data_IF_666374299037
#
_entry.id   IF_666374299037
#
_cell.length_a   1.000
_cell.length_b   1.000
_cell.length_c   1.000
_cell.angle_alpha   90.00
_cell.angle_beta   90.00
_cell.angle_gamma   90.00
#
_symmetry.space_group_name_H-M   'P 1'
#
loop_
_entity.id
_entity.type
_entity.pdbx_description
1 polymer ?
#
# COMPACT_ATOMS: atom_id res chain seq x y z
N UNK A 1 31.80 75.45 -12.42
CA UNK A 1 30.92 75.21 -11.64
C UNK A 1 30.81 73.91 -10.45
N UNK A 2 30.98 74.03 -9.81
CA UNK A 2 30.58 72.53 -8.33
C UNK A 2 29.35 72.08 -8.59
N UNK A 3 28.89 71.15 -8.31
CA UNK A 3 27.48 70.21 -7.55
C UNK A 3 27.82 69.04 -7.31
N UNK A 4 28.94 68.57 -6.22
CA UNK A 4 29.13 66.81 -5.79
C UNK A 4 27.39 66.85 -5.38
N UNK A 5 26.90 65.46 -5.45
CA UNK A 5 25.69 64.51 -4.59
C UNK A 5 25.82 63.36 -4.71
N UNK A 6 26.79 62.61 -3.76
CA UNK A 6 26.45 61.55 -3.66
C UNK A 6 25.39 60.47 -2.86
N UNK A 7 24.84 59.54 -3.61
CA UNK A 7 23.60 58.67 -3.03
C UNK A 7 23.98 57.08 -3.21
N UNK A 8 24.35 56.56 -2.07
CA UNK A 8 24.43 55.29 -0.87
C UNK A 8 24.87 54.12 -2.09
N UNK A 9 26.05 53.32 -1.65
CA UNK A 9 25.92 52.21 -2.36
C UNK A 9 25.18 51.12 -1.19
N UNK A 10 24.04 50.46 -1.41
CA UNK A 10 23.15 49.72 -1.07
C UNK A 10 24.06 47.78 -1.21
N UNK A 11 24.49 47.35 0.12
CA UNK A 11 24.54 46.46 0.57
C UNK A 11 24.18 45.25 0.84
N UNK A 12 23.50 44.57 -0.44
CA UNK A 12 22.84 43.26 -0.37
C UNK A 12 23.23 42.25 0.43
N UNK A 13 22.85 42.47 1.47
CA UNK A 13 23.33 41.56 2.37
C UNK A 13 22.50 39.54 1.88
N UNK A 14 22.93 38.99 1.56
CA UNK A 14 23.03 37.77 0.70
C UNK A 14 22.66 36.65 1.94
N UNK A 15 21.54 36.93 2.72
CA UNK A 15 21.32 35.55 3.80
C UNK A 15 21.52 34.05 2.67
N UNK A 16 21.75 33.37 3.56
CA UNK A 16 21.77 32.05 2.64
C UNK A 16 20.92 31.06 3.06
N UNK A 17 20.02 31.00 2.05
CA UNK A 17 18.73 29.96 2.67
C UNK A 17 19.16 28.84 3.02
N UNK A 18 19.20 28.50 3.96
CA UNK A 18 19.63 27.13 4.49
C UNK A 18 18.42 26.60 3.77
N UNK A 19 18.14 25.71 2.32
CA UNK A 19 17.44 24.83 2.24
C UNK A 19 17.19 23.59 2.83
N UNK A 20 17.03 23.14 4.38
CA UNK A 20 16.50 22.40 4.61
C UNK A 20 15.54 21.89 3.82
N UNK A 21 16.08 20.65 3.05
CA UNK A 21 15.05 19.48 2.57
C UNK A 21 14.11 19.20 3.53
N UNK A 22 12.65 19.49 3.62
CA UNK A 22 11.68 19.42 4.29
C UNK A 22 11.68 17.07 3.76
N UNK A 23 12.32 16.68 4.96
CA UNK A 23 11.39 15.72 3.91
C UNK A 23 9.99 15.18 4.73
N UNK A 24 9.17 14.81 4.09
CA UNK A 24 8.03 14.66 4.41
C UNK A 24 7.72 13.14 4.91
N UNK A 25 7.02 13.04 6.21
CA UNK A 25 6.88 11.66 6.89
C UNK A 25 5.80 11.53 6.49
N UNK A 26 5.82 10.10 6.88
CA UNK A 26 4.37 9.04 6.58
C UNK A 26 3.32 9.88 7.82
N UNK A 27 2.19 9.68 6.45
CA UNK A 27 1.14 10.58 7.50
C UNK A 27 0.53 9.51 8.06
N UNK A 28 -0.17 9.67 9.48
CA UNK A 28 -0.22 8.87 10.56
C UNK A 28 -1.92 8.78 10.27
N UNK A 29 -2.54 9.07 9.27
CA UNK A 29 -3.97 9.45 8.65
C UNK A 29 -4.61 8.15 7.71
N UNK A 30 -3.04 7.47 7.34
CA UNK A 30 -3.32 5.83 6.77
C UNK A 30 -4.02 5.06 7.72
N UNK A 31 -3.38 5.08 8.65
CA UNK A 31 -4.04 3.80 10.17
C UNK A 31 -5.14 4.58 10.43
N UNK A 32 -5.98 3.39 10.57
CA UNK A 32 -7.59 3.29 11.46
C UNK A 32 -7.00 3.93 12.79
N UNK A 33 -7.74 4.97 13.44
CA UNK A 33 -7.93 5.69 14.45
C UNK A 33 -8.19 4.15 15.84
N UNK A 34 -7.79 4.44 17.13
CA UNK A 34 -8.05 3.52 17.73
C UNK A 34 -9.54 3.49 17.82
N UNK A 35 -10.59 4.90 18.46
CA UNK A 35 -12.01 4.44 18.55
C UNK A 35 -13.07 4.48 17.41
N UNK A 36 -12.33 4.18 16.08
CA UNK A 36 -12.75 4.00 15.19
C UNK A 36 -13.14 2.55 14.64
N UNK A 37 -12.33 1.37 15.90
CA UNK A 37 -12.74 0.35 16.14
C UNK A 37 -14.09 -0.26 16.53
N UNK A 38 -14.57 -0.96 16.19
CA UNK A 38 -15.86 -1.23 17.12
C UNK A 38 -16.12 -2.76 17.60
N UNK A 39 -14.87 -3.37 17.92
CA UNK A 39 -15.02 -4.58 18.61
C UNK A 39 -14.01 -4.45 19.28
N UNK A 40 -14.20 -5.14 20.84
CA UNK A 40 -13.01 -5.30 21.63
C UNK A 40 -11.47 -5.55 21.13
N UNK A 41 -11.37 -6.66 20.42
CA UNK A 41 -10.76 -7.47 19.80
C UNK A 41 -9.56 -6.65 18.93
N UNK A 42 -10.78 -5.94 18.04
CA UNK A 42 -9.89 -5.07 17.21
C UNK A 42 -8.71 -3.87 17.89
N UNK A 43 -9.79 -3.09 18.42
CA UNK A 43 -9.08 -2.38 19.90
C UNK A 43 -7.96 -2.53 20.11
N UNK A 44 -7.96 -4.08 20.93
CA UNK A 44 -6.89 -4.46 21.36
C UNK A 44 -5.57 -4.65 20.44
N UNK A 45 -6.34 -5.19 19.32
CA UNK A 45 -4.98 -5.57 18.31
C UNK A 45 -4.22 -4.03 17.57
N UNK A 46 -5.56 -3.37 17.34
CA UNK A 46 -5.01 -2.02 17.32
C UNK A 46 -3.68 -1.20 18.40
N UNK A 47 -4.03 -1.38 19.80
CA UNK A 47 -3.70 -0.44 20.74
C UNK A 47 -2.05 -1.73 20.88
N UNK A 48 -1.81 -2.97 20.86
CA UNK A 48 -1.05 -3.85 21.04
C UNK A 48 0.14 -3.43 19.77
N UNK A 49 -0.38 -3.36 18.42
CA UNK A 49 0.10 -3.09 17.40
C UNK A 49 0.77 -1.86 17.06
N UNK A 50 0.26 -0.45 17.58
CA UNK A 50 0.26 0.54 16.87
C UNK A 50 1.19 0.87 16.43
N UNK A 51 2.75 0.45 17.06
CA UNK A 51 4.45 0.94 16.58
C UNK A 51 4.42 -0.30 15.19
N UNK A 52 3.67 -1.54 15.12
CA UNK A 52 3.94 -2.11 13.99
C UNK A 52 3.02 -1.75 12.95
N UNK A 53 2.14 -0.84 13.00
CA UNK A 53 1.21 -0.56 11.99
C UNK A 53 2.12 0.64 11.42
N UNK A 54 2.73 1.59 12.64
CA UNK A 54 3.37 2.98 12.19
C UNK A 54 4.68 2.82 11.34
N UNK A 55 5.49 1.27 11.63
CA UNK A 55 6.35 0.88 10.83
C UNK A 55 6.27 0.72 9.41
N UNK A 56 5.02 -0.31 9.57
CA UNK A 56 4.26 -1.18 7.90
C UNK A 56 4.27 0.38 7.16
N UNK A 57 3.61 1.16 7.93
CA UNK A 57 2.80 2.88 7.00
C UNK A 57 4.20 3.55 6.86
N UNK A 58 5.41 3.48 6.93
CA UNK A 58 6.84 4.12 6.79
C UNK A 58 7.53 3.21 6.29
N UNK A 59 7.05 1.56 6.07
CA UNK A 59 7.89 1.27 4.75
C UNK A 59 7.46 0.89 3.62
N UNK A 60 5.63 1.31 3.79
CA UNK A 60 5.39 1.40 2.38
C UNK A 60 5.48 2.91 2.19
N UNK A 61 5.80 4.00 2.15
CA UNK A 61 5.86 5.17 2.21
C UNK A 61 7.59 5.62 1.49
N UNK A 62 8.36 5.09 2.48
CA UNK A 62 9.34 5.17 1.62
C UNK A 62 10.02 3.55 0.66
N UNK A 63 9.63 2.76 0.95
CA UNK A 63 10.61 2.04 0.35
C UNK A 63 9.48 1.02 -0.95
N UNK A 64 8.21 1.85 -1.52
CA UNK A 64 7.22 1.73 -2.30
C UNK A 64 6.41 2.91 -2.77
N UNK A 65 7.26 3.75 -3.54
CA UNK A 65 6.63 5.17 -3.40
C UNK A 65 5.55 5.35 -4.83
N UNK A 66 5.36 4.49 -5.22
CA UNK A 66 4.45 4.00 -6.57
C UNK A 66 3.52 3.84 -5.89
N UNK A 67 2.99 3.50 -4.76
CA UNK A 67 1.71 3.50 -4.24
C UNK A 67 1.30 4.15 -3.58
N UNK A 68 -0.39 4.13 -3.42
CA UNK A 68 -0.81 5.63 -2.14
C UNK A 68 -1.39 4.31 -1.41
N UNK A 69 -1.44 4.99 -0.20
CA UNK A 69 -2.01 4.14 0.42
C UNK A 69 -3.03 5.35 1.36
N UNK A 70 -4.21 4.98 1.26
CA UNK A 70 -5.56 5.96 1.83
C UNK A 70 -5.75 6.50 3.34
N UNK A 71 -6.30 6.97 3.27
CA UNK A 71 -6.76 7.56 4.46
C UNK A 71 -7.36 6.29 5.27
N UNK A 72 -7.16 6.00 7.04
CA UNK A 72 -7.46 4.19 7.43
C UNK A 72 -7.68 3.32 6.62
N UNK A 73 -6.64 2.81 5.60
CA UNK A 73 -6.31 1.60 4.57
C UNK A 73 -5.28 0.59 5.26
N UNK A 74 -5.31 0.93 6.83
CA UNK A 74 -4.34 0.36 7.38
C UNK A 74 -4.88 0.15 8.63
N UNK A 75 -5.02 -1.48 9.23
CA UNK A 75 -5.58 -1.88 10.72
C UNK A 75 -6.08 -3.07 10.67
N UNK A 76 -6.72 -2.99 11.72
CA UNK A 76 -7.57 -4.69 11.87
C UNK A 76 -9.10 -4.75 11.29
N UNK A 77 -9.69 -4.97 10.08
CA UNK A 77 -10.67 -5.06 9.87
C UNK A 77 -11.64 -6.49 9.99
N UNK A 78 -12.96 -6.62 10.08
CA UNK A 78 -13.37 -8.01 9.83
C UNK A 78 -13.68 -8.12 8.38
N UNK A 79 -12.81 -8.99 7.51
CA UNK A 79 -13.64 -9.45 6.13
C UNK A 79 -15.75 -9.53 6.08
N UNK A 80 -16.02 -9.12 5.18
CA UNK A 80 -17.26 -8.53 5.67
C UNK A 80 -18.12 -10.02 4.71
N UNK A 81 -17.55 -11.04 4.70
CA UNK A 81 -18.05 -12.03 4.06
C UNK A 81 -18.23 -12.90 5.50
N UNK A 82 -17.38 -12.77 6.54
CA UNK A 82 -17.10 -13.71 7.46
C UNK A 82 -18.39 -12.92 8.69
N UNK A 83 -18.95 -13.81 9.22
CA UNK A 83 -20.32 -13.51 10.30
C UNK A 83 -19.25 -13.44 12.02
N UNK A 84 -18.13 -14.06 11.92
CA UNK A 84 -17.48 -14.10 13.59
C UNK A 84 -16.58 -12.72 13.39
N UNK A 85 -16.05 -12.43 14.76
CA UNK A 85 -15.19 -11.56 15.22
C UNK A 85 -13.94 -11.84 14.99
N UNK A 86 -14.04 -12.29 13.31
CA UNK A 86 -12.10 -12.62 12.96
C UNK A 86 -11.62 -11.41 12.32
N UNK A 87 -10.51 -11.15 13.12
CA UNK A 87 -9.89 -9.90 12.53
C UNK A 87 -8.76 -10.15 11.57
N UNK A 88 -8.71 -9.16 10.77
CA UNK A 88 -7.18 -9.59 9.80
C UNK A 88 -6.53 -8.46 9.89
N UNK A 89 -5.42 -8.03 10.04
CA UNK A 89 -4.96 -7.24 9.36
C UNK A 89 -4.86 -6.69 7.88
N UNK A 90 -5.08 -5.33 7.50
CA UNK A 90 -5.28 -4.99 5.91
C UNK A 90 -4.75 -4.03 5.72
N UNK A 91 -4.26 -3.92 4.67
CA UNK A 91 -3.35 -2.94 3.91
C UNK A 91 -4.56 -2.50 2.37
N UNK A 92 -5.06 -1.59 2.26
CA UNK A 92 -5.42 -1.48 1.12
C UNK A 92 -4.42 0.22 0.49
N UNK A 93 -4.19 -0.31 -0.92
CA UNK A 93 -3.21 0.44 -1.80
C UNK A 93 -3.86 0.90 -3.20
N UNK A 94 -3.33 1.86 -3.52
CA UNK A 94 -3.78 2.64 -5.15
C UNK A 94 -2.61 2.66 -5.44
N UNK A 95 -2.45 1.60 -7.01
CA UNK A 95 -1.08 1.07 -7.94
C UNK A 95 -1.35 2.51 -8.85
N UNK A 96 0.01 3.00 -8.35
CA UNK A 96 0.09 4.43 -9.79
C UNK A 96 0.70 3.40 -10.58
N UNK A 97 0.23 3.42 -12.18
CA UNK A 97 0.97 2.69 -13.24
C UNK A 97 0.19 3.97 -14.17
N UNK A 98 1.35 3.79 -15.31
CA UNK A 98 1.39 4.31 -16.19
C UNK A 98 -0.06 3.17 -17.29
N UNK A 99 -0.37 4.03 -17.84
CA UNK A 99 -1.91 3.52 -19.16
C UNK A 99 -1.25 2.74 -20.16
N UNK A 100 -1.71 1.31 -20.04
CA UNK A 100 -1.40 0.76 -21.06
C UNK A 100 -2.24 -0.13 -21.61
N UNK A 101 -2.04 0.13 -23.09
CA UNK A 101 -3.26 -0.32 -23.88
C UNK A 101 -3.33 -1.65 -23.42
N UNK A 102 -2.16 -2.62 -24.10
CA UNK A 102 -1.82 -3.95 -23.70
C UNK A 102 -2.61 -4.90 -22.72
N UNK A 103 -2.25 -3.80 -21.13
CA UNK A 103 -2.63 -4.51 -19.80
C UNK A 103 -4.47 -4.74 -20.19
N UNK A 104 -4.67 -3.27 -20.58
CA UNK A 104 -6.06 -3.02 -20.16
C UNK A 104 -7.01 -3.93 -20.88
N UNK A 105 -6.50 -4.38 -22.07
CA UNK A 105 -7.24 -5.42 -23.07
C UNK A 105 -7.07 -6.82 -22.60
N UNK A 106 -6.63 -7.12 -21.44
CA UNK A 106 -6.44 -8.47 -20.98
C UNK A 106 -7.93 -8.41 -20.72
N UNK A 107 -8.41 -9.48 -19.61
CA UNK A 107 -9.17 -10.29 -19.05
C UNK A 107 -9.21 -9.45 -17.69
N UNK A 108 -10.28 -9.54 -16.80
CA UNK A 108 -10.26 -8.75 -15.41
C UNK A 108 -9.58 -9.85 -14.69
N UNK A 109 -9.88 -11.25 -14.70
CA UNK A 109 -8.84 -12.60 -13.81
C UNK A 109 -7.19 -12.35 -14.29
N UNK A 110 -7.06 -11.79 -15.54
CA UNK A 110 -5.57 -11.77 -15.90
C UNK A 110 -4.95 -10.60 -15.48
N UNK A 111 -5.55 -9.21 -15.24
CA UNK A 111 -5.16 -8.36 -14.73
C UNK A 111 -5.24 -8.58 -13.44
N UNK A 112 -6.39 -9.01 -13.08
CA UNK A 112 -6.09 -9.39 -11.17
C UNK A 112 -5.08 -10.62 -10.73
N UNK A 113 -4.79 -11.33 -11.90
CA UNK A 113 -3.61 -12.49 -11.49
C UNK A 113 -2.04 -11.67 -11.68
N UNK A 114 -2.24 -10.57 -12.72
CA UNK A 114 -1.16 -9.38 -12.80
C UNK A 114 -0.50 -8.92 -11.04
N UNK A 115 -1.55 -8.38 -10.39
CA UNK A 115 -1.60 -7.71 -9.36
C UNK A 115 -1.34 -8.21 -8.23
N UNK A 116 -2.07 -9.32 -8.31
CA UNK A 116 -2.14 -10.33 -7.18
C UNK A 116 0.00 -10.86 -7.20
N UNK A 117 0.21 -11.41 -8.05
CA UNK A 117 1.18 -11.87 -8.75
C UNK A 117 2.38 -10.76 -8.13
N UNK A 118 2.77 -9.62 -8.48
CA UNK A 118 3.17 -8.55 -8.23
C UNK A 118 3.58 -7.79 -6.75
N UNK A 119 1.95 -7.39 -5.82
CA UNK A 119 2.09 -6.83 -5.11
C UNK A 119 1.11 -8.11 -3.43
N UNK A 120 0.44 -8.94 -3.85
CA UNK A 120 0.33 -9.69 -2.54
C UNK A 120 1.39 -10.25 -1.72
N UNK A 121 2.13 -11.22 -2.43
CA UNK A 121 3.51 -11.67 -1.89
C UNK A 121 4.29 -10.51 -1.20
N UNK A 122 5.01 -9.45 -0.99
CA UNK A 122 5.30 -8.76 -0.95
C UNK A 122 4.80 -7.83 -0.05
N UNK A 123 3.55 -7.55 -0.26
CA UNK A 123 2.78 -6.88 1.30
C UNK A 123 2.85 -7.69 2.50
N UNK A 124 2.59 -8.52 2.14
CA UNK A 124 2.29 -9.74 3.47
C UNK A 124 3.67 -9.93 4.47
N UNK A 125 4.40 -10.17 2.91
CA UNK A 125 6.08 -10.03 3.90
C UNK A 125 6.10 -8.95 4.65
N UNK A 126 5.79 -7.93 4.45
CA UNK A 126 5.92 -6.23 5.23
C UNK A 126 5.18 -5.93 6.05
N UNK A 127 3.71 -6.73 6.17
CA UNK A 127 2.96 -6.66 7.27
C UNK A 127 2.83 -7.78 8.51
N UNK A 128 4.21 -8.70 7.87
CA UNK A 128 4.84 -9.77 8.82
C UNK A 128 5.97 -9.29 9.68
N UNK A 129 6.48 -8.47 9.12
CA UNK A 129 7.96 -7.91 9.30
C UNK A 129 8.26 -7.74 11.01
N UNK A 130 7.10 -7.49 11.48
CA UNK A 130 7.27 -7.05 13.47
C UNK A 130 6.84 -9.11 13.70
N UNK A 131 7.31 -9.64 14.28
CA UNK A 131 7.43 -10.77 14.56
C UNK A 131 6.39 -10.95 15.94
N UNK A 132 6.16 -9.98 16.97
CA UNK A 132 4.91 -10.08 18.15
C UNK A 132 3.79 -9.94 17.18
N UNK A 133 3.41 -9.25 16.09
CA UNK A 133 2.25 -9.33 15.15
C UNK A 133 1.93 -10.65 15.12
N UNK A 134 3.24 -11.01 14.02
CA UNK A 134 3.05 -12.28 13.41
C UNK A 134 2.76 -13.39 14.34
N UNK A 135 3.26 -13.36 15.16
CA UNK A 135 2.96 -14.72 16.38
C UNK A 135 1.26 -14.43 17.01
N UNK A 136 1.14 -13.07 16.91
CA UNK A 136 -0.25 -12.78 17.80
C UNK A 136 -1.34 -14.14 17.49
N UNK A 137 -1.61 -14.46 18.09
CA UNK A 137 -2.91 -15.34 17.95
C UNK A 137 -4.65 -15.18 17.51
N UNK A 138 -4.37 -13.73 18.17
CA UNK A 138 -5.87 -13.14 17.80
C UNK A 138 -6.06 -12.34 16.38
N UNK A 139 -4.59 -12.64 15.62
CA UNK A 139 -5.02 -11.73 14.18
C UNK A 139 -5.34 -13.58 13.64
N UNK A 140 -6.60 -13.29 12.79
CA UNK A 140 -6.93 -14.53 12.05
C UNK A 140 -6.58 -14.54 11.09
N UNK A 141 -6.05 -13.77 9.65
CA UNK A 141 -5.35 -13.25 8.77
C UNK A 141 -5.07 -12.26 8.05
N UNK A 142 -5.03 -11.75 6.82
CA UNK A 142 -4.39 -10.70 6.14
C UNK A 142 -5.30 -10.64 5.49
N UNK A 143 -5.63 -9.39 5.27
CA UNK A 143 -6.28 -8.65 3.89
C UNK A 143 -5.27 -7.86 3.15
N UNK A 144 -5.19 -7.76 1.85
CA UNK A 144 -4.59 -6.78 0.90
C UNK A 144 -5.69 -6.58 -0.54
N UNK A 145 -6.05 -5.31 -0.33
CA UNK A 145 -6.41 -5.02 -1.19
C UNK A 145 -5.60 -3.99 -2.10
N UNK A 146 -6.31 -4.00 -2.79
CA UNK A 146 -5.28 -3.80 -4.75
C UNK A 146 -5.76 -3.18 -5.70
N UNK A 147 -6.25 -1.58 -5.80
CA UNK A 147 -6.76 -0.94 -6.56
C UNK A 147 -5.49 -0.35 -8.01
N UNK A 148 -6.34 -0.21 -8.64
CA UNK A 148 -5.46 0.37 -9.90
C UNK A 148 -6.60 1.00 -11.18
N UNK A 149 -6.09 1.68 -11.92
CA UNK A 149 -6.55 2.28 -13.19
C UNK A 149 -6.61 1.35 -14.32
N UNK A 150 -7.82 0.94 -14.61
CA UNK A 150 -7.71 0.32 -15.52
C UNK A 150 -7.69 0.71 -17.10
N UNK A 151 -8.08 1.76 -17.64
CA UNK A 151 -7.79 2.35 -18.30
C UNK A 151 -7.80 3.96 -18.17
N UNK A 152 -7.06 4.59 -19.02
CA UNK A 152 -7.32 6.16 -19.02
C UNK A 152 -8.46 6.85 -19.35
N UNK A 153 -8.80 7.57 -18.77
CA UNK A 153 -10.20 8.20 -19.25
C UNK A 153 -10.58 8.58 -21.23
N UNK A 154 -11.22 8.07 -21.87
CA UNK A 154 -11.10 7.91 -23.42
C UNK A 154 -11.90 9.69 -23.70
N UNK A 155 -11.86 10.70 -22.92
CA UNK A 155 -12.70 12.08 -23.13
C UNK A 155 -11.88 12.52 -21.61
N UNK A 156 -11.95 13.98 -21.98
CA UNK A 156 -11.41 14.94 -20.63
C UNK A 156 -12.77 15.24 -20.39
N UNK A 157 -12.65 15.07 -18.71
CA UNK A 157 -13.59 14.94 -17.93
C UNK A 157 -14.33 13.53 -17.51
N UNK A 158 -13.90 12.09 -18.56
CA UNK A 158 -14.81 11.24 -17.77
C UNK A 158 -13.97 11.00 -16.80
N UNK A 159 -14.92 10.09 -16.26
CA UNK A 159 -14.02 9.38 -14.32
C UNK A 159 -13.40 7.93 -15.37
N UNK A 160 -12.39 8.14 -14.25
CA UNK A 160 -11.35 7.40 -14.35
C UNK A 160 -11.86 6.03 -13.55
N UNK A 161 -11.95 4.84 -14.27
CA UNK A 161 -12.39 3.47 -13.72
C UNK A 161 -11.06 2.95 -13.03
N UNK A 162 -11.56 2.32 -12.09
CA UNK A 162 -10.82 2.06 -11.04
C UNK A 162 -10.96 0.25 -11.10
N UNK A 163 -10.18 -0.82 -10.92
CA UNK A 163 -10.30 -2.34 -10.90
C UNK A 163 -10.01 -2.41 -9.33
N UNK A 164 -10.73 -3.51 -8.45
CA UNK A 164 -10.21 -3.87 -7.23
C UNK A 164 -10.05 -5.06 -7.14
N UNK A 165 -9.38 -5.82 -6.23
CA UNK A 165 -9.39 -7.05 -6.16
C UNK A 165 -8.92 -6.79 -4.59
N UNK A 166 -9.89 -7.70 -3.52
CA UNK A 166 -10.26 -7.41 -2.21
C UNK A 166 -9.17 -9.14 -1.31
N UNK A 167 -8.04 -9.40 -1.72
CA UNK A 167 -7.75 -10.71 -1.30
C UNK A 167 -7.49 -10.92 0.28
N UNK A 168 -8.04 -11.72 0.81
CA UNK A 168 -8.31 -12.36 2.23
C UNK A 168 -7.50 -13.78 2.27
N UNK A 169 -6.08 -13.97 3.10
CA UNK A 169 -5.35 -15.03 3.34
C UNK A 169 -5.54 -14.96 4.83
N UNK A 170 -6.11 -16.24 5.41
CA UNK A 170 -6.52 -16.91 6.37
C UNK A 170 -4.83 -17.04 7.05
N UNK A 171 -4.70 -16.77 8.56
CA UNK A 171 -3.26 -16.65 8.98
C UNK A 171 -2.18 -18.24 8.70
N UNK A 172 -2.75 -19.35 8.73
CA UNK A 172 -2.23 -20.86 8.51
C UNK A 172 -1.81 -20.46 6.77
N UNK A 173 -2.01 -19.90 6.39
CA UNK A 173 -1.98 -19.76 4.74
C UNK A 173 -1.25 -19.07 4.38
N UNK A 174 -1.08 -17.57 5.35
CA UNK A 174 0.18 -16.65 5.05
C UNK A 174 1.58 -17.37 5.78
N UNK A 175 1.18 -18.08 6.90
CA UNK A 175 2.50 -18.64 7.43
C UNK A 175 3.03 -19.48 7.13
N UNK A 176 2.13 -20.41 6.13
CA UNK A 176 2.75 -21.31 5.32
C UNK A 176 3.68 -20.97 4.14
N UNK A 177 3.20 -19.82 3.56
CA UNK A 177 4.05 -18.92 2.11
C UNK A 177 4.98 -18.37 3.26
N UNK A 178 4.88 -17.77 4.15
CA UNK A 178 5.89 -16.76 4.61
C UNK A 178 7.10 -17.82 5.04
N UNK A 179 7.11 -18.89 5.82
CA UNK A 179 7.67 -20.09 5.71
C UNK A 179 8.44 -20.70 4.05
N UNK A 180 8.01 -20.30 2.99
CA UNK A 180 8.22 -20.78 2.01
C UNK A 180 7.86 -22.37 1.87
N UNK A 181 7.07 -22.63 1.93
CA UNK A 181 6.43 -24.01 2.16
C UNK A 181 5.00 -23.91 1.04
N UNK A 182 4.94 -22.86 0.67
CA UNK A 182 3.77 -22.66 -0.72
C UNK A 182 4.70 -21.44 -1.15
N UNK A 183 4.33 -21.43 -2.81
CA UNK A 183 4.53 -20.66 -3.59
C UNK A 183 3.33 -19.58 -4.06
N UNK A 184 3.36 -18.86 -4.17
CA UNK A 184 2.31 -17.59 -4.94
C UNK A 184 1.30 -18.16 -5.28
N UNK A 185 1.36 -18.86 -6.76
CA UNK A 185 0.20 -19.99 -6.84
C UNK A 185 -0.34 -20.57 -6.21
N UNK A 186 -0.10 -21.08 -5.06
CA UNK A 186 -0.78 -21.76 -4.30
C UNK A 186 -1.76 -21.01 -3.40
N UNK A 187 -1.19 -19.72 -3.10
CA UNK A 187 -2.10 -19.02 -2.13
C UNK A 187 -3.01 -18.44 -2.87
N UNK A 188 -3.11 -18.03 -4.24
CA UNK A 188 -4.04 -17.38 -5.18
C UNK A 188 -5.05 -18.60 -5.31
N UNK A 189 -4.79 -19.78 -5.65
CA UNK A 189 -5.83 -21.08 -5.58
C UNK A 189 -6.33 -21.01 -4.01
N UNK A 190 -5.67 -20.67 -2.63
CA UNK A 190 -6.40 -21.57 -1.59
C UNK A 190 -7.07 -19.62 -0.85
N UNK A 191 -6.69 -18.98 -1.23
CA UNK A 191 -7.06 -17.42 -0.70
C UNK A 191 -8.41 -17.05 -1.13
N UNK A 192 -9.08 -16.37 -0.63
CA UNK A 192 -10.29 -15.59 -1.31
C UNK A 192 -10.14 -14.66 -1.72
N UNK A 193 -10.37 -14.88 -3.01
CA UNK A 193 -10.30 -13.31 -3.83
C UNK A 193 -11.54 -12.58 -4.32
N UNK A 194 -11.74 -11.46 -4.12
CA UNK A 194 -13.36 -10.94 -4.21
C UNK A 194 -12.46 -9.57 -5.33
N UNK A 195 -13.40 -9.70 -6.22
CA UNK A 195 -13.46 -8.71 -7.50
C UNK A 195 -14.40 -7.17 -7.70
N UNK A 196 -13.92 -6.46 -7.74
CA UNK A 196 -15.03 -5.26 -8.33
C UNK A 196 -14.22 -4.19 -9.47
N UNK A 197 -15.03 -4.15 -10.75
CA UNK A 197 -14.56 -3.88 -12.35
C UNK A 197 -14.26 -2.09 -11.66
N UNK A 198 -15.04 -1.64 -11.05
CA UNK A 198 -15.31 -0.28 -11.41
C UNK A 198 -16.49 0.27 -11.29
N UNK A 199 -17.39 -0.72 -11.35
CA UNK A 199 -19.15 -0.48 -11.68
C UNK A 199 -19.94 -1.52 -10.72
N UNK A 200 -19.31 -2.86 -11.01
CA UNK A 200 -20.15 -3.86 -10.37
C UNK A 200 -19.32 -4.84 -9.63
N UNK A 201 -19.89 -5.40 -8.90
CA UNK A 201 -19.37 -6.47 -7.99
C UNK A 201 -19.39 -7.68 -8.22
N UNK A 202 -17.74 -8.50 -8.83
CA UNK A 202 -17.93 -9.31 -10.02
C UNK A 202 -17.57 -10.93 -8.96
N UNK A 203 -17.85 -11.21 -7.21
CA UNK A 203 -17.88 -11.82 -6.44
C UNK A 203 -16.67 -12.48 -6.70
N UNK A 204 -16.32 -13.72 -6.27
CA UNK A 204 -15.09 -14.39 -6.02
C UNK A 204 -14.43 -14.85 -7.30
N UNK A 205 -13.21 -14.22 -7.49
CA UNK A 205 -12.46 -14.70 -8.68
C UNK A 205 -11.44 -15.75 -8.57
N UNK A 206 -10.70 -16.45 -9.84
CA UNK A 206 -10.08 -17.39 -9.76
C UNK A 206 -9.09 -16.62 -10.53
N UNK A 207 -7.92 -16.77 -10.08
CA UNK A 207 -6.92 -16.05 -10.76
C UNK A 207 -5.83 -17.11 -10.38
N UNK A 208 -4.78 -17.16 -11.69
CA UNK A 208 -3.46 -17.52 -12.20
C UNK A 208 -2.47 -16.88 -12.16
N UNK A 209 -1.58 -17.25 -10.90
CA UNK A 209 -0.64 -16.54 -10.15
C UNK A 209 0.72 -17.08 -10.48
N UNK A 210 1.85 -16.30 -10.40
CA UNK A 210 3.02 -16.43 -10.62
C UNK A 210 3.94 -16.13 -8.99
N UNK A 211 5.16 -16.70 -9.03
CA UNK A 211 6.36 -15.55 -8.31
C UNK A 211 6.96 -14.51 -9.64
N UNK A 212 6.82 -13.20 -8.67
CA UNK A 212 7.06 -12.00 -8.88
C UNK A 212 8.03 -11.12 -8.16
N UNK A 213 9.09 -10.62 -8.64
CA UNK A 213 10.08 -9.72 -7.37
C UNK A 213 9.98 -8.18 -8.06
N UNK A 214 9.08 -8.18 -8.85
CA UNK A 214 8.95 -6.30 -9.15
C UNK A 214 9.01 -5.60 -8.00
N UNK A 215 8.53 -5.79 -6.84
CA UNK A 215 8.28 -4.66 -5.64
C UNK A 215 9.53 -4.95 -4.80
N UNK A 216 10.43 -5.80 -5.01
CA UNK A 216 11.71 -5.85 -4.73
C UNK A 216 13.04 -5.60 -5.77
N UNK A 217 12.48 -5.40 -6.89
CA UNK A 217 13.58 -4.92 -8.23
C UNK A 217 13.59 -3.81 -8.36
N UNK A 218 12.08 -3.16 -8.56
CA UNK A 218 11.52 -2.01 -8.66
C UNK A 218 12.03 -0.56 -8.36
N UNK A 219 12.88 0.47 -9.67
CA UNK A 219 13.19 1.79 -8.07
C UNK A 219 12.64 2.68 -9.45
N UNK A 220 11.60 3.79 -9.11
CA UNK A 220 11.16 4.89 -8.93
C UNK A 220 12.50 5.48 -9.65
N UNK A 221 12.85 6.53 -11.05
CA UNK A 221 13.60 7.34 -11.79
C UNK A 221 14.24 8.00 -10.72
N UNK A 222 14.74 8.33 -10.19
CA UNK A 222 15.28 9.74 -9.24
C UNK A 222 14.95 10.15 -7.66
N UNK A 223 14.10 8.63 -7.57
CA UNK A 223 13.81 8.37 -5.93
C UNK A 223 15.05 8.24 -4.97
N UNK A 224 15.92 8.84 -4.27
CA UNK A 224 16.46 9.05 -3.24
C UNK A 224 15.57 8.61 -2.04
N UNK A 225 15.91 7.16 -1.41
CA UNK A 225 15.36 6.67 -0.25
C UNK A 225 16.04 7.91 1.03
N UNK A 226 15.33 7.72 1.58
CA UNK A 226 15.55 8.61 3.16
C UNK A 226 16.78 8.21 3.83
N UNK A 227 17.71 8.71 4.29
CA UNK A 227 18.43 8.65 4.85
C UNK A 227 18.66 7.53 6.02
N UNK A 228 19.00 6.38 6.70
CA UNK A 228 19.16 5.49 7.43
C UNK A 228 17.37 4.70 7.20
N UNK A 229 16.94 4.53 6.12
CA UNK A 229 15.56 3.96 6.04
C UNK A 229 16.08 2.65 4.91
N UNK A 230 16.23 1.27 5.53
CA UNK A 230 16.48 0.19 4.89
C UNK A 230 15.22 -0.79 4.16
N UNK A 231 15.03 -1.07 2.60
CA UNK A 231 14.03 -1.27 1.96
C UNK A 231 13.93 -2.59 2.00
N UNK A 232 13.59 -3.40 2.11
CA UNK A 232 13.16 -5.17 1.97
C UNK A 232 12.65 -5.65 0.84
#
# INVERSE_FOLDING_TARGET
MSVRRSLAAVAAAAAPALAGGATAAPSDDRILPVPEYTSEKAKNLAVTHLKALRALNGDLYHCVPWVEVQRHSIGFFRPKHIARDDRYLSVRIYIEQDPSPQFAALRVEQRAGAMFSRYVGALLKRMTQDRTLAADPSIDGFTVILEWLKQAPRAAGARPVHETIAVFVEKPLATDYLAGRLRTREVAERAKVLGFDGETALGELRLTAWDDNFVATYKVANYEVEKGITCQ
#
